data_IF_808310503213
#
_entry.id   IF_808310503213
#
_cell.length_a   1.000
_cell.length_b   1.000
_cell.length_c   1.000
_cell.angle_alpha   90.00
_cell.angle_beta   90.00
_cell.angle_gamma   90.00
#
_symmetry.space_group_name_H-M   'P 1'
#
loop_
_entity.id
_entity.type
_entity.pdbx_description
1 polymer ?
#
# COMPACT_ATOMS: atom_id res chain seq x y z
N UNK A 1 -15.28 11.20 4.16
CA UNK A 1 -14.11 11.92 4.64
C UNK A 1 -13.06 10.42 4.80
N UNK A 2 -11.66 11.13 3.89
CA UNK A 2 -10.75 10.10 3.45
C UNK A 2 -9.95 9.92 4.98
N UNK A 3 -8.93 9.03 5.25
CA UNK A 3 -7.88 9.37 6.21
C UNK A 3 -7.20 10.29 6.68
N UNK A 4 -6.90 11.24 5.44
CA UNK A 4 -6.03 12.46 5.26
C UNK A 4 -6.96 13.58 6.01
N UNK A 5 -8.59 13.63 5.26
CA UNK A 5 -9.24 14.42 6.49
C UNK A 5 -9.07 14.33 7.83
N UNK A 6 -9.52 13.54 8.29
CA UNK A 6 -9.32 13.24 9.56
C UNK A 6 -8.11 13.32 10.12
N UNK A 7 -7.25 12.79 9.83
CA UNK A 7 -5.88 13.10 9.89
C UNK A 7 -5.37 14.88 10.21
N UNK A 8 -5.71 15.57 9.55
CA UNK A 8 -6.00 16.89 9.62
C UNK A 8 -7.08 17.51 10.14
N UNK A 9 -7.84 16.72 10.38
CA UNK A 9 -9.21 17.53 11.44
C UNK A 9 -8.38 17.07 13.21
N UNK A 10 -7.71 15.94 13.28
CA UNK A 10 -7.31 15.42 14.98
C UNK A 10 -5.84 16.48 14.90
N UNK A 11 -5.46 16.68 14.04
CA UNK A 11 -4.36 17.90 14.27
C UNK A 11 -2.68 17.40 13.97
N UNK A 12 -3.25 15.86 13.32
CA UNK A 12 -1.84 15.47 12.97
C UNK A 12 -0.95 15.83 12.11
N UNK A 13 -1.81 16.69 10.48
CA UNK A 13 -1.48 17.16 9.48
C UNK A 13 -1.86 18.86 9.19
N UNK A 14 -1.06 19.13 8.78
CA UNK A 14 -1.70 20.26 7.84
C UNK A 14 -1.08 20.89 6.64
N UNK A 15 -2.39 21.13 5.48
CA UNK A 15 -2.05 21.24 4.56
C UNK A 15 -1.97 22.99 4.10
N UNK A 16 -0.88 23.71 3.76
CA UNK A 16 -0.68 25.24 3.23
C UNK A 16 -0.52 25.21 2.11
N UNK A 17 -0.89 26.57 1.70
CA UNK A 17 -1.18 27.30 0.54
C UNK A 17 -1.68 27.17 -0.59
N UNK A 18 -1.57 27.48 -1.96
CA UNK A 18 -2.36 27.70 -3.09
C UNK A 18 -2.29 26.54 -3.64
N UNK A 19 -3.26 26.10 -4.79
CA UNK A 19 -3.69 24.80 -5.36
C UNK A 19 -2.49 23.81 -6.11
N UNK A 20 -1.29 24.67 -6.52
CA UNK A 20 0.07 24.54 -7.36
C UNK A 20 1.06 24.92 -6.33
N UNK A 21 0.89 25.01 -5.02
CA UNK A 21 2.18 25.22 -4.08
C UNK A 21 2.01 24.89 -2.62
N UNK A 22 1.05 23.77 -2.74
CA UNK A 22 1.09 23.35 -1.29
C UNK A 22 1.94 22.67 -0.78
N UNK A 23 1.73 22.41 0.63
CA UNK A 23 3.30 22.13 1.52
C UNK A 23 2.08 20.89 2.47
N UNK A 24 2.45 20.55 2.50
CA UNK A 24 1.39 18.78 3.76
C UNK A 24 3.02 19.26 4.95
N UNK A 25 2.47 19.14 6.05
CA UNK A 25 3.16 19.11 7.37
C UNK A 25 2.65 17.84 7.81
N UNK A 26 3.20 17.11 8.03
CA UNK A 26 2.88 15.81 9.30
C UNK A 26 3.46 16.33 10.57
N UNK A 27 2.71 16.46 11.57
CA UNK A 27 3.00 16.31 13.30
C UNK A 27 2.84 15.04 13.74
N UNK A 28 4.32 14.71 13.91
CA UNK A 28 4.76 13.52 14.28
C UNK A 28 6.04 13.65 15.76
N UNK A 29 6.72 13.12 16.07
CA UNK A 29 7.83 13.00 16.63
C UNK A 29 8.82 13.70 16.35
N UNK A 30 8.67 13.77 14.82
CA UNK A 30 10.17 14.73 13.82
C UNK A 30 8.76 15.44 13.14
N UNK A 31 8.91 16.62 13.23
CA UNK A 31 7.68 17.38 12.21
C UNK A 31 8.52 17.09 10.76
N UNK A 32 7.72 17.29 9.92
CA UNK A 32 8.27 17.27 8.58
C UNK A 32 7.52 17.35 7.67
N UNK A 33 7.94 18.20 6.45
CA UNK A 33 7.33 19.10 5.92
C UNK A 33 7.55 18.76 3.78
N UNK A 34 6.32 18.35 3.39
CA UNK A 34 6.63 18.12 1.94
C UNK A 34 5.93 18.74 0.91
N UNK A 35 6.02 18.87 -0.46
CA UNK A 35 5.50 19.39 -1.75
C UNK A 35 3.98 18.41 -1.80
N UNK A 36 3.31 18.66 -0.93
CA UNK A 36 1.97 18.24 -1.45
C UNK A 36 1.01 18.05 -2.77
N UNK A 37 1.89 19.20 -3.42
CA UNK A 37 1.75 19.29 -5.68
C UNK A 37 2.02 18.06 -6.06
N UNK A 38 2.64 17.25 -5.37
CA UNK A 38 3.35 16.14 -6.14
C UNK A 38 2.40 14.62 -5.79
N UNK A 39 2.31 14.42 -7.24
CA UNK A 39 1.28 13.48 -7.09
C UNK A 39 1.60 12.20 -6.09
N UNK A 40 3.17 11.36 -6.02
CA UNK A 40 3.58 10.57 -4.82
C UNK A 40 3.34 11.51 -3.58
N UNK A 41 3.58 12.69 -3.21
CA UNK A 41 3.11 12.74 -1.63
C UNK A 41 1.62 12.48 -1.39
N UNK A 42 0.99 12.96 -2.28
CA UNK A 42 -0.32 13.02 -2.16
C UNK A 42 -0.60 11.38 -1.43
N UNK A 43 -0.30 10.44 -2.17
CA UNK A 43 -0.80 8.70 -2.12
C UNK A 43 -0.02 8.56 -0.93
N UNK A 44 1.46 9.05 -0.43
CA UNK A 44 1.86 9.08 0.85
C UNK A 44 1.08 9.66 2.06
N UNK A 45 0.68 10.88 2.07
CA UNK A 45 -0.25 11.67 3.00
C UNK A 45 -1.39 11.22 3.38
N UNK A 46 -2.45 10.11 2.26
CA UNK A 46 -3.43 9.43 2.35
C UNK A 46 -3.20 7.88 3.17
N UNK A 47 -1.74 6.91 2.55
CA UNK A 47 -1.64 5.93 2.83
C UNK A 47 -1.13 5.96 4.76
N UNK A 48 -0.19 7.45 4.98
CA UNK A 48 0.06 7.74 6.37
C UNK A 48 -0.81 7.64 7.33
N UNK A 49 -2.15 8.47 6.74
CA UNK A 49 -3.21 8.45 7.66
C UNK A 49 -4.06 7.15 7.99
N UNK A 50 -4.26 6.20 6.73
CA UNK A 50 -4.68 4.86 6.77
C UNK A 50 -3.55 4.29 7.99
N UNK A 51 -2.42 4.45 7.89
CA UNK A 51 -1.78 3.66 9.01
C UNK A 51 -1.72 3.66 11.06
N UNK A 52 -2.27 5.29 10.63
CA UNK A 52 -2.76 5.66 12.11
C UNK A 52 -4.41 5.25 12.33
N UNK A 53 -5.29 5.43 11.42
CA UNK A 53 -6.32 4.68 11.69
C UNK A 53 -7.08 3.34 11.65
N UNK A 54 -6.83 2.88 10.46
CA UNK A 54 -6.83 2.00 10.28
C UNK A 54 -6.24 1.05 10.45
N UNK A 55 -4.35 0.94 10.60
CA UNK A 55 -3.51 -0.61 11.23
C UNK A 55 -3.26 0.04 12.69
N UNK A 56 -3.80 1.39 13.16
CA UNK A 56 -3.86 1.68 14.36
C UNK A 56 -2.49 1.67 15.19
N UNK A 57 -1.58 2.13 13.87
CA UNK A 57 0.44 2.67 14.42
C UNK A 57 0.18 3.76 15.45
N UNK A 58 0.58 3.86 16.22
CA UNK A 58 0.61 5.40 17.23
C UNK A 58 1.61 6.18 16.62
N UNK A 59 1.34 7.76 15.76
CA UNK A 59 1.47 8.48 14.96
C UNK A 59 3.18 8.89 15.45
N UNK A 60 3.36 8.55 16.83
CA UNK A 60 4.66 8.97 17.36
C UNK A 60 5.46 8.03 16.66
N UNK A 61 5.15 7.03 16.13
CA UNK A 61 5.96 5.87 15.81
C UNK A 61 5.84 5.76 14.38
N UNK A 62 5.57 6.39 13.59
CA UNK A 62 5.59 7.10 12.34
C UNK A 62 6.17 8.25 11.76
N UNK A 63 7.69 8.11 11.26
CA UNK A 63 7.97 8.66 10.66
C UNK A 63 8.10 9.29 8.66
N UNK A 64 8.51 10.01 8.79
CA UNK A 64 8.20 10.56 7.15
C UNK A 64 9.94 11.00 6.51
N UNK A 65 9.84 10.42 5.32
CA UNK A 65 11.24 10.58 4.76
C UNK A 65 12.66 10.14 5.49
N UNK A 66 12.66 9.33 6.40
CA UNK A 66 13.85 8.77 7.41
C UNK A 66 14.86 8.47 6.50
N UNK A 67 16.32 9.22 7.06
CA UNK A 67 17.53 8.46 5.99
C UNK A 67 18.15 7.19 6.29
N UNK A 68 18.17 6.91 5.24
CA UNK A 68 18.47 5.31 5.63
C UNK A 68 20.04 4.96 5.18
N UNK A 69 20.89 4.36 6.69
CA UNK A 69 22.30 4.13 6.82
C UNK A 69 22.79 3.86 5.92
N UNK A 70 24.24 4.37 5.39
CA UNK A 70 24.95 3.35 4.65
C UNK A 70 24.90 4.28 3.57
N UNK A 71 24.15 4.97 2.74
CA UNK A 71 23.84 5.21 1.35
C UNK A 71 24.54 6.32 0.98
N UNK A 72 25.23 6.33 -0.11
CA UNK A 72 25.70 8.19 -0.62
C UNK A 72 25.78 7.37 -2.36
N UNK A 73 24.60 8.61 -2.72
CA UNK A 73 24.20 9.68 -1.85
C UNK A 73 23.40 9.24 -1.05
N UNK A 74 22.91 9.79 -0.14
CA UNK A 74 21.99 9.68 1.26
C UNK A 74 20.78 9.79 0.18
N UNK A 75 19.96 8.47 1.12
CA UNK A 75 18.48 8.34 0.24
C UNK A 75 17.75 8.09 1.57
N UNK A 76 16.17 8.03 1.21
CA UNK A 76 15.55 8.58 2.60
C UNK A 76 14.29 7.38 2.28
N UNK A 77 13.69 6.70 3.19
CA UNK A 77 12.46 5.83 2.98
C UNK A 77 10.86 6.86 2.95
N UNK A 78 10.23 6.64 2.30
CA UNK A 78 9.22 7.19 2.57
C UNK A 78 8.59 7.28 3.72
N UNK A 79 8.04 6.27 4.53
CA UNK A 79 7.38 6.01 5.54
C UNK A 79 7.93 5.09 6.03
N UNK A 80 8.77 5.02 7.67
CA UNK A 80 9.09 4.16 8.64
C UNK A 80 8.47 4.09 9.93
N UNK A 81 7.67 2.74 10.11
CA UNK A 81 7.31 2.73 11.29
C UNK A 81 7.74 2.11 11.96
N UNK A 82 7.86 2.33 13.54
CA UNK A 82 8.75 1.67 14.50
C UNK A 82 7.66 0.64 15.63
N UNK A 83 8.70 -0.12 15.86
CA UNK A 83 7.81 -0.86 17.18
C UNK A 83 8.38 -0.47 18.65
N UNK A 84 9.56 0.91 18.90
CA UNK A 84 9.10 1.33 19.89
C UNK A 84 8.89 2.86 19.88
N UNK A 85 8.60 3.50 21.24
CA UNK A 85 8.52 5.22 21.28
C UNK A 85 9.79 5.78 20.87
N UNK A 86 10.53 5.84 21.34
CA UNK A 86 11.88 6.09 20.76
C UNK A 86 12.38 6.15 19.44
N UNK A 87 11.74 5.28 18.60
CA UNK A 87 12.04 4.88 17.19
C UNK A 87 13.43 4.53 17.11
N UNK A 88 14.02 3.37 17.72
CA UNK A 88 15.19 2.71 17.23
C UNK A 88 14.82 1.77 16.81
N UNK A 89 13.62 0.74 16.61
CA UNK A 89 13.83 -0.42 15.77
C UNK A 89 12.62 -0.06 14.89
N UNK A 90 13.05 -0.04 13.60
CA UNK A 90 12.11 -0.34 12.41
C UNK A 90 11.27 -1.24 12.32
N UNK A 91 10.03 -1.70 12.36
CA UNK A 91 9.28 -2.41 11.80
C UNK A 91 8.50 -2.53 10.77
N UNK A 92 8.37 -1.65 9.69
CA UNK A 92 8.19 -1.56 8.66
C UNK A 92 8.72 -0.39 7.66
N UNK A 93 9.11 -0.78 6.52
CA UNK A 93 9.58 0.48 5.42
C UNK A 93 8.47 0.75 4.42
N UNK A 94 7.93 1.59 4.10
CA UNK A 94 6.96 1.93 2.81
C UNK A 94 8.02 2.53 1.83
N UNK A 95 7.49 2.50 0.52
CA UNK A 95 8.03 3.01 -0.35
C UNK A 95 6.51 3.59 -1.30
N UNK A 96 6.10 4.81 -1.27
CA UNK A 96 5.00 5.03 -2.31
C UNK A 96 5.38 5.68 -3.73
N UNK A 97 5.08 5.51 -4.67
CA UNK A 97 4.79 5.66 -5.74
C UNK A 97 3.22 6.72 -6.52
N UNK A 98 3.43 7.95 -7.10
CA UNK A 98 2.00 8.53 -7.54
C UNK A 98 1.17 7.17 -7.94
N UNK A 99 0.02 7.47 -8.45
CA UNK A 99 -1.19 6.73 -9.03
C UNK A 99 -0.79 6.32 -9.98
N UNK A 100 -0.92 5.45 -10.96
CA UNK A 100 -0.94 4.95 -12.25
C UNK A 100 0.32 4.54 -12.54
N UNK A 101 1.11 4.58 -12.04
CA UNK A 101 2.68 3.83 -12.32
C UNK A 101 2.96 2.42 -13.14
N UNK A 102 3.61 2.07 -13.81
CA UNK A 102 3.74 1.10 -14.61
C UNK A 102 4.09 -0.03 -13.90
N UNK A 103 4.30 -1.14 -14.02
CA UNK A 103 4.57 -2.63 -13.73
C UNK A 103 6.10 -2.70 -13.24
N UNK A 104 6.59 -1.94 -14.24
CA UNK A 104 8.07 -2.10 -14.38
C UNK A 104 8.73 -1.23 -13.28
N UNK A 105 8.16 -0.24 -13.11
CA UNK A 105 8.46 1.30 -11.90
C UNK A 105 7.78 0.78 -10.51
N UNK A 106 6.65 -0.38 -10.43
CA UNK A 106 6.30 -0.55 -9.43
C UNK A 106 7.26 -1.92 -8.63
N UNK A 107 7.56 -3.12 -9.79
CA UNK A 107 8.68 -3.56 -9.70
C UNK A 107 9.84 -3.20 -9.13
N UNK A 108 10.40 -2.03 -9.97
CA UNK A 108 11.56 -1.37 -9.18
C UNK A 108 11.56 -0.72 -7.76
N UNK A 109 9.99 -0.38 -7.31
CA UNK A 109 10.17 0.24 -6.11
C UNK A 109 9.95 -0.85 -4.97
N UNK A 110 9.10 -2.17 -4.85
CA UNK A 110 9.58 -3.09 -4.61
C UNK A 110 11.14 -4.05 -4.13
N UNK A 111 12.43 -3.75 -5.09
CA UNK A 111 13.52 -3.86 -4.88
C UNK A 111 14.47 -2.75 -4.29
N UNK A 112 13.51 -1.03 -4.07
CA UNK A 112 14.52 0.00 -3.22
C UNK A 112 13.57 -0.58 -1.96
N UNK A 113 12.47 -1.13 -1.74
CA UNK A 113 11.91 -0.80 -0.49
C UNK A 113 12.75 -1.81 0.52
N UNK A 114 12.60 -3.67 -0.47
CA UNK A 114 13.49 -4.51 0.30
C UNK A 114 14.75 -4.10 0.42
N UNK A 115 15.35 -4.05 -0.84
CA UNK A 115 16.75 -3.05 -0.29
C UNK A 115 16.97 -2.01 0.71
N UNK A 116 16.24 -1.59 0.88
CA UNK A 116 16.11 -0.39 2.48
C UNK A 116 15.71 -0.98 3.83
N UNK A 117 14.78 -2.00 4.13
CA UNK A 117 14.95 -2.79 4.74
C UNK A 117 15.76 -3.86 5.39
N UNK A 118 16.86 -4.24 4.65
CA UNK A 118 17.66 -5.40 4.54
C UNK A 118 18.39 -4.79 6.03
N UNK A 119 19.31 -5.97 6.77
CA UNK A 119 19.55 -6.08 8.58
C UNK A 119 20.69 -5.55 8.38
N UNK A 120 21.36 -4.69 7.36
CA UNK A 120 22.76 -3.54 7.82
C UNK A 120 22.14 -2.45 7.51
N UNK A 121 20.56 -2.47 7.10
CA UNK A 121 20.50 -0.86 6.99
C UNK A 121 19.19 -0.47 8.33
N UNK A 122 17.91 -0.93 7.64
CA UNK A 122 16.84 -0.14 8.59
C UNK A 122 16.87 -1.16 9.62
N UNK A 123 16.82 -2.76 9.06
CA UNK A 123 16.01 -4.25 9.45
C UNK A 123 14.59 -3.99 9.90
N UNK A 124 13.95 -3.67 8.95
CA UNK A 124 12.25 -3.85 9.35
C UNK A 124 11.89 -5.16 8.81
N UNK A 125 10.80 -5.53 9.44
CA UNK A 125 9.92 -6.99 9.28
C UNK A 125 9.23 -6.70 7.96
N UNK A 126 8.99 -5.80 7.82
CA UNK A 126 8.18 -5.87 7.00
C UNK A 126 8.44 -4.46 5.41
N UNK A 127 7.85 -4.83 4.26
CA UNK A 127 7.97 -3.91 3.25
C UNK A 127 6.74 -3.30 2.98
N UNK A 128 6.30 -2.19 2.49
CA UNK A 128 5.12 -1.59 1.97
C UNK A 128 5.45 -1.10 0.67
N UNK A 129 4.80 -1.58 -0.54
CA UNK A 129 5.00 -0.33 -1.61
C UNK A 129 3.56 0.22 -2.15
N UNK A 130 3.13 1.19 -2.23
CA UNK A 130 1.73 1.75 -2.38
C UNK A 130 1.91 2.94 -3.77
N UNK A 131 1.38 2.78 -4.25
CA UNK A 131 0.63 2.91 -5.62
C UNK A 131 -0.69 3.86 -5.86
N UNK A 132 -1.20 5.07 -5.43
CA UNK A 132 -2.68 4.83 -5.52
C UNK A 132 -3.40 4.00 -4.81
N UNK A 133 -4.78 3.12 -5.27
CA UNK A 133 -4.81 1.66 -5.07
C UNK A 133 -4.51 0.76 -4.82
N UNK A 134 -2.92 0.59 -5.94
CA UNK A 134 -2.37 -0.68 -5.85
C UNK A 134 -1.42 -0.84 -4.58
N UNK A 135 -1.01 -2.19 -4.04
CA UNK A 135 -0.05 -1.94 -2.78
C UNK A 135 0.51 -3.75 -2.51
N UNK A 136 1.84 -3.79 -2.18
CA UNK A 136 2.05 -5.36 -2.14
C UNK A 136 2.46 -5.13 -0.75
N UNK A 137 2.69 -5.87 0.16
CA UNK A 137 3.18 -6.32 1.33
C UNK A 137 4.19 -7.65 1.33
N UNK A 138 4.98 -7.33 1.82
CA UNK A 138 6.24 -8.16 1.88
C UNK A 138 6.73 -8.43 2.99
N UNK A 139 6.99 -9.68 3.59
CA UNK A 139 7.39 -10.49 4.59
C UNK A 139 9.24 -10.42 4.40
N UNK A 140 10.31 -9.70 5.34
CA UNK A 140 11.66 -9.85 4.90
C UNK A 140 12.35 -9.93 6.28
N UNK A 141 11.12 -11.02 6.94
CA UNK A 141 12.03 -11.54 8.30
C UNK A 141 12.66 -12.51 7.77
N UNK A 142 13.35 -13.25 9.11
CA UNK A 142 14.35 -14.04 8.43
C UNK A 142 13.99 -15.61 8.11
N UNK A 143 12.54 -15.57 8.34
CA UNK A 143 11.75 -16.66 7.73
C UNK A 143 11.73 -17.36 6.07
N UNK A 144 12.56 -15.51 5.10
CA UNK A 144 11.97 -16.05 3.41
C UNK A 144 13.53 -15.57 3.34
N UNK A 145 14.49 -16.75 2.34
CA UNK A 145 15.39 -16.20 1.51
C UNK A 145 14.95 -15.12 0.78
N UNK A 146 15.99 -14.28 0.38
CA UNK A 146 16.10 -13.74 -0.90
C UNK A 146 15.53 -13.54 -2.25
N UNK A 147 15.65 -15.23 -2.67
CA UNK A 147 14.71 -15.75 -3.86
C UNK A 147 13.29 -16.34 -3.95
N UNK A 148 12.86 -15.74 -2.18
CA UNK A 148 11.65 -16.32 -2.12
C UNK A 148 10.45 -15.07 -2.24
N UNK A 149 10.52 -14.41 -3.10
CA UNK A 149 10.13 -13.06 -3.39
C UNK A 149 8.25 -13.10 -3.60
N UNK A 150 7.98 -14.40 -4.02
CA UNK A 150 6.54 -14.99 -4.21
C UNK A 150 6.05 -15.54 -3.25
N UNK A 151 6.44 -15.87 -2.46
CA UNK A 151 6.18 -16.78 -0.81
C UNK A 151 6.15 -16.03 0.62
N UNK A 152 6.83 -15.10 0.25
CA UNK A 152 7.31 -14.13 1.35
C UNK A 152 5.74 -12.66 0.88
N UNK A 153 4.83 -12.70 0.01
CA UNK A 153 3.67 -11.60 -0.07
C UNK A 153 2.53 -11.82 0.91
N UNK A 154 2.18 -11.18 1.73
CA UNK A 154 1.30 -10.90 2.45
C UNK A 154 0.16 -10.50 1.78
N UNK A 155 -1.28 -10.83 2.61
CA UNK A 155 -2.22 -10.10 2.02
C UNK A 155 -3.22 -9.04 2.47
N UNK A 156 -2.34 -8.72 3.79
CA UNK A 156 -2.17 -7.18 4.74
C UNK A 156 -1.72 -6.40 5.22
N UNK A 157 -0.73 -6.10 6.03
CA UNK A 157 0.10 -5.36 7.35
C UNK A 157 -0.67 -6.02 8.20
N UNK A 158 0.32 -6.09 9.21
CA UNK A 158 -0.56 -6.49 10.75
C UNK A 158 -0.86 -5.26 11.28
N UNK A 159 -2.06 -5.76 11.86
CA UNK A 159 -2.97 -4.33 12.72
C UNK A 159 -2.12 -4.24 14.36
N UNK A 160 -1.73 -2.83 14.57
CA UNK A 160 -0.90 -2.83 15.91
C UNK A 160 -0.04 -3.61 16.38
N UNK A 161 0.98 -4.01 15.22
CA UNK A 161 1.71 -5.01 15.50
C UNK A 161 1.14 -6.02 16.12
N UNK A 162 0.31 -6.72 15.60
CA UNK A 162 -0.29 -8.13 16.14
C UNK A 162 0.18 -9.34 14.58
N UNK A 163 -0.68 -10.10 14.25
CA UNK A 163 -0.25 -11.26 13.90
C UNK A 163 -0.82 -10.73 12.30
N UNK A 164 -0.12 -11.10 11.28
CA UNK A 164 -0.19 -11.09 9.93
C UNK A 164 -1.88 -11.99 8.95
N UNK A 165 -2.62 -10.78 8.46
CA UNK A 165 -3.87 -11.64 8.39
C UNK A 165 -3.59 -12.94 7.20
N UNK A 166 -4.18 -13.53 7.00
CA UNK A 166 -4.36 -14.86 5.86
C UNK A 166 -4.93 -14.20 4.85
N UNK A 167 -6.21 -13.29 4.64
CA UNK A 167 -7.10 -13.06 4.08
C UNK A 167 -7.28 -11.60 4.35
N UNK A 168 -7.26 -10.93 3.30
CA UNK A 168 -7.36 -9.53 3.10
C UNK A 168 -8.93 -8.44 3.27
N UNK A 169 -10.23 -9.88 2.58
CA UNK A 169 -11.06 -9.36 2.66
C UNK A 169 -11.80 -10.57 3.35
N UNK A 170 -12.99 -10.43 4.59
CA UNK A 170 -13.93 -11.13 4.87
C UNK A 170 -15.52 -10.74 5.02
N UNK A 171 -16.27 -11.39 4.43
CA UNK A 171 -17.61 -11.08 4.23
C UNK A 171 -18.50 -10.79 5.57
N UNK A 172 -18.97 -9.44 5.87
CA UNK A 172 -19.64 -9.05 6.77
C UNK A 172 -19.18 -8.83 7.71
N UNK A 173 -17.54 -8.08 7.71
CA UNK A 173 -16.72 -7.81 8.43
C UNK A 173 -16.03 -5.96 8.32
N UNK A 174 -15.71 -5.72 8.92
CA UNK A 174 -15.41 -4.09 8.00
C UNK A 174 -13.87 -3.82 6.98
N UNK A 175 -14.05 -5.49 7.13
CA UNK A 175 -13.06 -5.83 5.64
C UNK A 175 -13.49 -6.27 4.41
N UNK A 176 -15.11 -6.18 4.38
CA UNK A 176 -15.40 -6.68 3.34
C UNK A 176 -15.61 -6.05 2.25
N UNK A 177 -15.73 -6.41 1.23
CA UNK A 177 -15.68 -5.81 -0.29
C UNK A 177 -16.77 -4.98 -0.21
N UNK A 178 -16.78 -3.35 -0.68
CA UNK A 178 -17.09 -2.12 -0.41
C UNK A 178 -17.31 -1.88 -1.94
N UNK A 179 -19.28 -1.14 -2.03
CA UNK A 179 -19.19 -0.20 -3.23
C UNK A 179 -17.94 0.26 -3.83
N UNK A 180 -17.50 0.39 -4.69
CA UNK A 180 -16.48 0.95 -5.55
C UNK A 180 -17.02 2.02 -6.48
N UNK A 181 -16.14 3.63 -7.05
CA UNK A 181 -17.17 4.20 -7.75
C UNK A 181 -16.55 3.52 -8.85
N UNK A 182 -17.55 4.08 -10.27
CA UNK A 182 -17.59 3.57 -11.46
C UNK A 182 -16.02 4.26 -12.24
N UNK A 183 -15.12 5.12 -11.66
CA UNK A 183 -14.35 5.59 -12.37
C UNK A 183 -12.84 5.10 -11.89
N UNK A 184 -12.99 4.32 -10.50
CA UNK A 184 -12.20 3.43 -9.54
C UNK A 184 -12.35 1.86 -10.06
N UNK A 185 -13.27 1.25 -11.06
CA UNK A 185 -13.85 0.09 -11.58
C UNK A 185 -13.26 -0.01 -12.94
N UNK A 186 -13.49 1.12 -13.71
CA UNK A 186 -13.09 1.23 -15.03
C UNK A 186 -11.58 0.91 -14.91
N UNK A 187 -10.57 1.98 -14.13
CA UNK A 187 -9.05 2.23 -13.83
C UNK A 187 -8.53 0.87 -13.40
N UNK A 188 -9.32 0.24 -12.74
CA UNK A 188 -8.76 -1.35 -12.46
C UNK A 188 -8.93 -2.45 -13.40
N UNK A 189 -10.02 -2.31 -14.69
CA UNK A 189 -10.06 -3.34 -15.52
C UNK A 189 -8.89 -2.91 -16.55
N UNK A 190 -8.61 -1.63 -16.75
CA UNK A 190 -7.53 -0.88 -17.47
C UNK A 190 -6.33 -1.85 -17.29
N UNK A 191 -6.28 -1.10 -15.89
CA UNK A 191 -4.81 -1.89 -15.21
C UNK A 191 -4.84 -2.99 -15.67
N UNK A 192 -6.05 -3.97 -15.48
CA UNK A 192 -5.63 -5.29 -15.72
C UNK A 192 -5.81 -5.74 -16.86
N UNK A 193 -5.91 -4.77 -18.14
CA UNK A 193 -5.77 -5.24 -19.28
C UNK A 193 -4.39 -4.94 -19.96
N UNK A 194 -4.11 -4.00 -19.13
CA UNK A 194 -2.33 -3.48 -20.04
C UNK A 194 -1.02 -4.77 -19.16
N UNK A 195 -1.38 -5.25 -18.22
CA UNK A 195 -0.44 -6.27 -17.26
C UNK A 195 -1.07 -7.49 -18.96
N UNK A 196 -2.12 -8.08 -18.81
CA UNK A 196 -1.89 -9.28 -19.77
C UNK A 196 -2.16 -8.69 -20.60
N UNK A 197 -1.55 -7.87 -21.61
CA UNK A 197 -1.55 -7.38 -23.03
C UNK A 197 0.32 -7.02 -22.69
N UNK A 198 0.56 -7.27 -21.80
CA UNK A 198 2.54 -7.57 -21.78
C UNK A 198 2.98 -6.65 -22.78
N UNK A 199 2.67 -5.24 -23.27
CA UNK A 199 3.53 -4.92 -23.69
C UNK A 199 3.76 -5.05 -25.30
N UNK A 200 2.28 -5.55 -25.96
CA UNK A 200 2.23 -5.90 -27.06
C UNK A 200 2.60 -7.77 -27.61
N UNK A 201 2.88 -8.11 -26.36
CA UNK A 201 3.13 -9.96 -26.11
C UNK A 201 1.77 -10.59 -26.75
N UNK A 202 0.83 -9.82 -25.90
CA UNK A 202 -0.59 -10.69 -26.85
C UNK A 202 -1.26 -9.76 -27.55
N UNK A 203 -2.20 -10.01 -28.35
CA UNK A 203 -2.75 -8.75 -29.57
C UNK A 203 -4.26 -8.44 -28.22
N UNK A 204 -4.25 -7.08 -28.42
CA UNK A 204 -5.31 -6.45 -27.77
C UNK A 204 -6.67 -7.30 -27.58
N UNK A 205 -6.96 -8.21 -28.79
CA UNK A 205 -8.35 -8.71 -28.64
C UNK A 205 -7.98 -9.60 -27.83
N UNK A 206 -7.09 -10.81 -27.85
CA UNK A 206 -6.22 -11.95 -26.73
C UNK A 206 -5.73 -11.85 -25.54
N UNK A 207 -5.65 -10.65 -25.07
CA UNK A 207 -5.20 -9.72 -23.58
C UNK A 207 -7.18 -9.25 -23.14
N UNK A 208 -8.10 -9.00 -23.80
CA UNK A 208 -9.17 -8.60 -23.59
C UNK A 208 -10.12 -10.14 -23.24
N UNK A 209 -10.07 -10.85 -23.72
CA UNK A 209 -10.71 -12.62 -24.07
C UNK A 209 -10.02 -13.41 -22.32
N UNK A 210 -8.45 -13.21 -22.22
CA UNK A 210 -8.60 -13.64 -20.90
C UNK A 210 -8.41 -12.69 -19.70
N UNK A 211 -8.92 -11.22 -19.79
CA UNK A 211 -9.65 -9.86 -18.51
C UNK A 211 -11.11 -10.93 -18.61
N UNK A 212 -11.63 -11.27 -19.85
CA UNK A 212 -13.05 -11.85 -19.55
C UNK A 212 -13.27 -12.94 -19.21
N UNK A 213 -12.21 -13.68 -19.21
CA UNK A 213 -12.43 -14.92 -18.43
C UNK A 213 -11.76 -14.58 -16.95
N UNK A 214 -11.08 -13.71 -16.72
CA UNK A 214 -11.26 -13.58 -14.99
C UNK A 214 -12.14 -12.97 -14.46
N UNK A 215 -12.57 -12.00 -14.86
CA UNK A 215 -14.35 -11.57 -14.67
C UNK A 215 -15.40 -12.50 -14.68
N UNK A 216 -15.56 -13.36 -15.51
CA UNK A 216 -16.42 -14.44 -15.40
C UNK A 216 -16.52 -15.58 -14.16
N UNK A 217 -14.68 -15.90 -13.93
CA UNK A 217 -14.89 -16.73 -13.28
C UNK A 217 -15.11 -16.26 -11.72
N UNK A 218 -14.71 -14.73 -11.62
CA UNK A 218 -14.59 -13.88 -10.15
C UNK A 218 -16.26 -13.72 -10.29
N UNK A 219 -17.41 -13.67 -11.35
CA UNK A 219 -18.37 -13.49 -11.32
C UNK A 219 -19.34 -14.74 -10.73
N UNK A 220 -18.74 -15.95 -11.44
CA UNK A 220 -19.31 -17.59 -11.04
C UNK A 220 -19.04 -17.30 -9.58
N UNK A 221 -17.78 -17.03 -8.89
CA UNK A 221 -17.66 -17.02 -7.13
C UNK A 221 -18.36 -16.39 -6.83
N UNK A 222 -18.75 -15.17 -7.07
CA UNK A 222 -19.49 -14.68 -5.84
C UNK A 222 -21.10 -15.04 -6.00
N UNK A 223 -21.46 -15.38 -7.06
CA UNK A 223 -22.75 -16.26 -6.90
C UNK A 223 -23.29 -17.63 -6.56
N UNK A 224 -21.78 -18.74 -6.59
CA UNK A 224 -22.70 -19.58 -6.14
C UNK A 224 -22.04 -19.22 -4.50
N UNK A 225 -21.59 -18.03 -3.56
CA UNK A 225 -21.56 -18.14 -2.88
C UNK A 225 -22.45 -17.12 -2.03
N UNK A 226 -23.50 -16.66 -2.92
CA UNK A 226 -25.19 -16.30 -2.63
C UNK A 226 -25.94 -17.46 -2.67
N UNK A 227 -25.64 -18.47 -3.59
CA UNK A 227 -26.61 -19.84 -3.23
C UNK A 227 -26.39 -20.49 -2.29
N UNK A 228 -25.17 -21.16 -1.71
CA UNK A 228 -24.78 -21.26 -0.25
C UNK A 228 -25.42 -21.03 1.03
N UNK A 229 -25.46 -19.66 0.86
CA UNK A 229 -26.01 -18.70 2.23
C UNK A 229 -27.54 -19.02 2.35
N UNK A 230 -28.27 -19.24 1.54
CA UNK A 230 -29.58 -19.49 0.91
C UNK A 230 -30.38 -20.97 1.64
N UNK A 231 -29.31 -22.00 1.44
CA UNK A 231 -29.19 -22.97 2.25
C UNK A 231 -29.03 -23.51 3.28
N UNK A 232 -28.21 -22.73 4.17
CA UNK A 232 -28.30 -22.77 5.45
C UNK A 232 -29.40 -22.51 6.46
N UNK A 233 -30.37 -21.91 6.17
CA UNK A 233 -31.85 -21.20 6.34
C UNK A 233 -33.04 -21.98 6.00
N UNK A 234 -32.48 -23.38 6.62
CA UNK A 234 -33.70 -24.07 5.99
C UNK A 234 -33.83 -25.30 6.78
#
# INVERSE_FOLDING_TARGET
>A
MSFLDRAIKDGYAYIIGADNKQKITYVTSDNHTENYSDPEEKVRAEFWAELIYKYEYPVSRIKVEVVVPDRLPTDRADIVIFADDDCKRPYTVVECKKDGVTDAEFTQAIEQGVGNATGVKLRADYVVIVAGGTRRVIDVTEKFGAFEREQNILADLPKAYGKPQEFRFYKGTDNDIKTVAREDLITAIKKCHQTLWGGGRLSPPTAFGELCKLIFLRGKVLSEHTWSIIHYRR
#
